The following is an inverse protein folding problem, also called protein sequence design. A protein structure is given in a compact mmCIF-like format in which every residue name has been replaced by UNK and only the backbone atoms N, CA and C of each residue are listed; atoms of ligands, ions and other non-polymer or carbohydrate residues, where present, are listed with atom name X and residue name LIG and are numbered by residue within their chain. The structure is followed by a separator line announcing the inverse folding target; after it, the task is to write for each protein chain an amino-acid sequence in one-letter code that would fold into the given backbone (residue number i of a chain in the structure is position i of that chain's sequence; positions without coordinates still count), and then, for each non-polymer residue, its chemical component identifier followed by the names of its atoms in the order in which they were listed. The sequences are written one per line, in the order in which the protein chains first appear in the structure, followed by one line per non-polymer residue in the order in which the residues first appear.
data_IF_052504576109
#
_entry.id   IF_052504576109
#
_cell.length_a   1.000
_cell.length_b   1.000
_cell.length_c   1.000
_cell.angle_alpha   90.00
_cell.angle_beta   90.00
_cell.angle_gamma   90.00
#
_symmetry.space_group_name_H-M   'P 1'
#
loop_
_entity.id
_entity.type
_entity.pdbx_description
1 polymer ?
#
# COMPACT_ATOMS: atom_id res chain seq x y z
N UNK A 1 3.05 0.65 -7.56
CA UNK A 1 3.68 -0.62 -6.82
C UNK A 1 4.85 -0.76 -7.27
N UNK A 2 4.71 -1.81 -8.77
CA UNK A 2 5.70 -2.31 -9.24
C UNK A 2 7.18 -1.67 -9.78
N UNK A 3 6.86 0.13 -10.04
CA UNK A 3 7.73 1.08 -10.40
C UNK A 3 8.54 1.16 -9.32
N UNK A 4 8.01 1.57 -8.34
CA UNK A 4 8.71 1.94 -6.97
C UNK A 4 9.22 0.37 -6.61
N UNK A 5 9.26 -0.50 -6.36
CA UNK A 5 9.88 -1.48 -6.29
C UNK A 5 10.93 -1.58 -6.92
N UNK A 6 10.78 -1.60 -8.16
CA UNK A 6 11.73 -1.35 -9.21
C UNK A 6 12.99 -0.72 -8.46
N UNK A 7 12.66 0.61 -8.30
CA UNK A 7 13.98 1.76 -8.17
C UNK A 7 14.07 1.45 -6.86
N UNK A 8 13.58 1.15 -5.52
CA UNK A 8 14.12 0.66 -4.50
C UNK A 8 15.13 -0.74 -4.85
N UNK A 9 14.87 -1.65 -5.59
CA UNK A 9 15.48 -2.83 -6.26
C UNK A 9 17.06 -2.48 -6.33
N UNK A 10 17.29 -1.65 -7.42
CA UNK A 10 17.74 -0.88 -8.50
C UNK A 10 18.98 -0.18 -7.40
N UNK A 11 18.38 0.84 -6.07
CA UNK A 11 18.92 0.92 -5.23
C UNK A 11 20.10 0.58 -4.35
N UNK A 12 19.40 -0.65 -4.16
CA UNK A 12 19.90 -1.70 -3.43
C UNK A 12 19.56 -1.76 -2.08
N UNK A 13 18.71 -1.62 -2.45
CA UNK A 13 17.55 -1.51 -1.35
C UNK A 13 17.00 -3.21 -0.83
N UNK A 14 16.76 -3.77 0.05
CA UNK A 14 16.58 -5.10 0.35
C UNK A 14 14.68 -4.85 -0.17
N UNK A 15 13.98 -5.53 -0.68
CA UNK A 15 12.77 -5.42 -0.80
C UNK A 15 11.55 -6.53 -0.97
N UNK A 16 10.44 -6.42 -0.31
CA UNK A 16 9.59 -7.46 0.17
C UNK A 16 8.15 -7.18 -0.29
N UNK A 17 7.92 -7.27 -1.35
CA UNK A 17 6.46 -6.77 -2.51
C UNK A 17 5.45 -8.42 -1.64
N UNK A 18 4.40 -7.25 -0.61
CA UNK A 18 3.33 -8.00 -0.20
C UNK A 18 2.05 -8.27 -1.45
N UNK A 19 1.49 -9.28 -1.96
CA UNK A 19 0.68 -9.04 -3.08
C UNK A 19 -1.04 -9.38 -2.43
N UNK A 20 -1.90 -8.76 -2.01
CA UNK A 20 -3.12 -9.02 -1.31
C UNK A 20 -4.21 -9.21 -2.42
N UNK A 21 -5.02 -10.55 -2.53
CA UNK A 21 -6.03 -10.45 -2.82
C UNK A 21 -7.31 -11.41 -2.82
N UNK A 22 -8.67 -11.53 -3.06
CA UNK A 22 -9.41 -12.70 -2.77
C UNK A 22 -9.13 -13.59 -3.01
N UNK A 23 -8.89 -14.11 -4.13
CA UNK A 23 -9.07 -15.76 -4.68
C UNK A 23 -7.41 -15.65 -5.31
N UNK A 24 -6.83 -16.82 -5.18
CA UNK A 24 -5.69 -16.91 -6.36
C UNK A 24 -5.88 -17.04 -8.16
N UNK A 25 -7.52 -17.02 -8.00
CA UNK A 25 -7.24 -16.75 -9.76
C UNK A 25 -6.84 -15.25 -10.36
N UNK A 26 -7.27 -14.16 -8.99
CA UNK A 26 -7.09 -12.64 -9.37
C UNK A 26 -5.97 -12.44 -9.14
N UNK A 27 -4.40 -13.31 -8.62
CA UNK A 27 -3.13 -12.99 -8.37
C UNK A 27 -2.64 -12.44 -9.98
N UNK A 28 -2.14 -11.68 -9.51
CA UNK A 28 -1.12 -10.79 -11.08
C UNK A 28 0.39 -10.38 -10.50
N UNK A 29 0.69 -10.27 -11.32
CA UNK A 29 2.33 -9.75 -11.00
C UNK A 29 2.97 -10.23 -10.41
N UNK A 30 3.07 -11.68 -9.77
CA UNK A 30 3.65 -12.17 -8.98
C UNK A 30 4.75 -12.18 -9.45
N UNK A 31 5.17 -13.04 -10.90
CA UNK A 31 6.74 -13.28 -11.23
C UNK A 31 7.23 -11.85 -11.75
N UNK A 32 6.52 -10.53 -12.23
CA UNK A 32 7.40 -9.59 -12.84
C UNK A 32 7.83 -9.24 -11.35
N UNK A 33 7.16 -8.74 -9.97
CA UNK A 33 7.76 -8.77 -8.89
C UNK A 33 8.99 -9.81 -8.53
N UNK A 34 8.88 -11.30 -9.17
CA UNK A 34 10.22 -11.78 -8.87
C UNK A 34 10.92 -11.59 -9.55
N UNK A 35 10.97 -11.14 -10.75
CA UNK A 35 12.00 -10.74 -11.73
C UNK A 35 12.89 -9.74 -11.76
N UNK A 36 12.49 -8.92 -10.58
CA UNK A 36 13.60 -7.44 -10.14
C UNK A 36 14.06 -8.29 -8.66
N UNK A 37 14.41 -9.34 -8.36
CA UNK A 37 14.75 -9.60 -7.57
C UNK A 37 13.97 -9.48 -5.89
N UNK A 38 12.71 -8.83 -5.86
CA UNK A 38 12.21 -8.94 -4.81
C UNK A 38 12.08 -9.95 -3.88
N UNK A 39 11.76 -9.96 -2.54
CA UNK A 39 10.94 -11.16 -2.07
C UNK A 39 9.44 -11.00 -2.07
N UNK A 40 8.78 -11.89 -3.08
CA UNK A 40 7.11 -11.67 -2.82
C UNK A 40 6.28 -12.70 -2.40
N UNK A 41 5.60 -12.37 -1.54
CA UNK A 41 4.71 -12.76 -0.68
C UNK A 41 3.12 -12.55 -1.01
N UNK A 42 2.30 -13.51 -1.03
CA UNK A 42 0.76 -13.42 -2.00
C UNK A 42 0.30 -13.55 -0.35
N UNK A 43 -0.97 -12.98 -0.29
CA UNK A 43 -2.09 -13.08 0.73
C UNK A 43 -3.41 -13.28 -0.11
N UNK A 44 -4.13 -14.64 -0.09
CA UNK A 44 -5.33 -14.83 -0.54
C UNK A 44 -6.79 -14.50 0.73
N UNK A 45 -7.62 -13.99 0.15
CA UNK A 45 -8.68 -13.84 1.28
C UNK A 45 -9.13 -15.25 1.70
N UNK A 46 -9.20 -16.19 0.89
CA UNK A 46 -10.03 -17.56 0.89
C UNK A 46 -8.45 -18.56 0.99
N UNK A 47 -7.35 -18.26 1.45
CA UNK A 47 -6.34 -19.41 1.64
C UNK A 47 -5.94 -19.76 0.23
N UNK A 48 -6.74 -20.02 -1.18
CA UNK A 48 -6.14 -20.79 -2.49
C UNK A 48 -4.75 -20.42 -2.89
N UNK A 49 -4.05 -19.19 -2.04
CA UNK A 49 -2.67 -19.04 -2.56
C UNK A 49 -2.39 -18.43 -1.69
N UNK A 50 -0.84 -19.02 -1.28
CA UNK A 50 -0.13 -18.12 -0.22
C UNK A 50 -0.40 -18.15 0.82
N UNK A 51 -0.64 -16.72 1.85
CA UNK A 51 -1.05 -16.88 3.16
C UNK A 51 -2.14 -16.66 3.24
N UNK A 52 -2.96 -17.37 4.17
CA UNK A 52 -4.53 -17.02 4.07
C UNK A 52 -4.85 -15.79 4.82
N UNK A 53 -5.58 -14.78 4.36
CA UNK A 53 -6.25 -13.66 5.62
C UNK A 53 -5.49 -12.34 3.90
N UNK A 54 -5.35 -11.29 5.18
CA UNK A 54 -5.00 -9.88 4.55
C UNK A 54 -3.72 -10.28 4.10
N UNK A 55 -2.98 -8.99 3.40
CA UNK A 55 -2.26 -8.35 3.76
C UNK A 55 -1.37 -8.36 5.27
N UNK A 56 -2.51 -7.92 6.03
CA UNK A 56 -1.39 -7.45 7.56
C UNK A 56 -1.40 -8.86 8.20
N UNK A 57 -1.73 -10.01 7.60
CA UNK A 57 -1.42 -11.74 8.38
C UNK A 57 -0.08 -11.90 7.24
N UNK A 58 -0.19 -10.96 6.46
CA UNK A 58 1.61 -11.85 5.69
C UNK A 58 2.67 -10.41 6.42
N UNK A 59 2.30 -9.31 7.39
CA UNK A 59 3.19 -8.63 7.65
C UNK A 59 3.76 -9.32 8.97
N UNK A 60 2.99 -9.66 10.15
CA UNK A 60 2.82 -10.12 11.10
C UNK A 60 4.53 -10.45 11.28
N UNK A 61 4.93 -10.92 10.66
CA UNK A 61 6.38 -11.79 11.08
C UNK A 61 7.88 -11.17 10.25
N UNK A 62 7.75 -10.21 9.35
CA UNK A 62 8.55 -9.39 9.07
C UNK A 62 9.06 -8.30 9.72
N UNK A 63 10.07 -8.08 9.42
CA UNK A 63 11.29 -6.83 10.02
C UNK A 63 11.73 -6.23 8.80
N UNK A 64 10.76 -5.02 8.81
CA UNK A 64 10.97 -3.45 8.02
C UNK A 64 11.35 -2.72 8.57
N UNK A 65 12.30 -1.66 7.74
CA UNK A 65 12.60 -0.07 8.05
C UNK A 65 11.50 0.90 7.80
N UNK A 66 11.12 0.37 7.04
CA UNK A 66 9.53 1.75 5.99
C UNK A 66 9.12 0.30 5.28
N UNK A 67 7.91 1.12 4.96
CA UNK A 67 6.72 0.25 4.12
C UNK A 67 6.26 1.56 2.93
N UNK A 68 5.70 0.70 2.26
CA UNK A 68 4.73 1.69 1.11
C UNK A 68 3.39 0.62 0.82
N UNK A 69 2.32 1.41 1.07
CA UNK A 69 1.02 0.57 0.55
C UNK A 69 0.21 1.15 -0.38
N UNK A 70 -0.87 0.59 -0.73
CA UNK A 70 -1.70 1.47 -1.65
C UNK A 70 -2.99 0.38 -1.86
N UNK A 71 -3.76 0.85 -1.96
CA UNK A 71 -5.54 -0.26 -1.92
C UNK A 71 -6.46 0.21 -0.96
N UNK A 72 -7.61 -0.50 -1.07
CA UNK A 72 -9.01 0.13 -0.29
C UNK A 72 -8.43 0.53 1.29
N UNK A 73 -9.41 1.83 1.51
CA UNK A 73 -9.29 2.63 2.94
C UNK A 73 -9.01 1.55 3.80
N UNK A 74 -10.39 0.44 4.02
CA UNK A 74 -10.06 -0.78 5.50
C UNK A 74 -8.34 -1.10 5.60
N UNK A 75 -7.81 -1.36 4.66
CA UNK A 75 -6.73 -1.89 4.14
C UNK A 75 -6.05 -1.37 4.53
N UNK A 76 -5.57 -0.05 4.38
CA UNK A 76 -4.58 1.00 4.57
C UNK A 76 -4.85 1.40 6.09
N UNK A 77 -6.32 1.74 6.42
CA UNK A 77 -6.20 1.61 8.10
C UNK A 77 -5.61 -0.13 9.08
N UNK A 78 -6.11 -0.93 8.16
CA UNK A 78 -5.22 -2.27 9.15
C UNK A 78 -3.99 -2.30 9.06
N UNK A 79 -3.15 -1.47 8.58
CA UNK A 79 -1.94 -1.59 7.69
C UNK A 79 -1.36 -0.55 8.51
N UNK A 80 -2.05 0.64 8.76
CA UNK A 80 -1.50 2.15 9.87
C UNK A 80 -1.61 1.12 11.51
N UNK A 81 -2.51 0.68 11.60
CA UNK A 81 -3.13 0.04 13.33
C UNK A 81 -1.68 -0.83 13.43
N UNK A 82 -0.85 -1.60 12.65
CA UNK A 82 -0.17 -3.13 12.42
C UNK A 82 1.28 -2.63 12.51
N UNK A 83 1.32 -1.34 11.89
CA UNK A 83 2.72 -1.39 11.03
C UNK A 83 3.48 -0.25 12.63
N UNK A 84 4.63 -0.55 12.48
CA UNK A 84 5.38 -0.18 14.10
C UNK A 84 6.59 0.73 13.84
N UNK A 85 6.92 0.66 12.12
CA UNK A 85 7.35 1.97 11.35
C UNK A 85 6.80 3.00 10.93
N UNK A 86 7.46 3.61 10.27
CA UNK A 86 7.08 4.45 9.14
C UNK A 86 6.55 4.32 7.68
N UNK A 87 6.38 4.80 7.52
CA UNK A 87 5.85 4.56 5.72
C UNK A 87 4.91 5.88 5.35
N UNK A 88 4.53 5.04 4.09
CA UNK A 88 3.61 6.14 3.17
C UNK A 88 2.49 4.96 2.57
N UNK A 89 1.32 6.11 2.67
CA UNK A 89 -0.16 5.43 2.14
C UNK A 89 -0.51 6.04 0.83
N UNK A 90 -0.87 5.17 -0.16
CA UNK A 90 -1.23 5.82 -1.26
C UNK A 90 -2.59 5.66 -1.30
N UNK A 91 -3.54 6.77 -1.27
CA UNK A 91 -5.13 6.75 -0.90
C UNK A 91 -5.58 6.92 -2.37
N UNK A 92 -6.65 5.69 -2.39
CA UNK A 92 -7.90 6.00 -3.92
C UNK A 92 -9.15 6.43 -2.92
N UNK A 93 -9.57 7.87 -3.70
CA UNK A 93 -10.79 8.49 -3.22
C UNK A 93 -11.23 8.42 -4.98
N UNK A 94 -13.03 8.95 -4.56
CA UNK A 94 -13.28 9.28 -5.78
C UNK A 94 -13.50 10.65 -5.59
N UNK A 95 -12.69 10.70 -7.01
CA UNK A 95 -12.39 12.43 -7.89
C UNK A 95 -13.51 12.90 -8.69
N UNK A 96 -14.03 14.28 -8.36
CA UNK A 96 -14.75 14.78 -9.31
C UNK A 96 -14.09 15.66 -9.84
N UNK A 97 -13.42 16.29 -9.92
CA UNK A 97 -12.78 17.16 -11.08
C UNK A 97 -11.04 16.94 -11.53
N UNK A 98 -10.61 16.32 -10.78
CA UNK A 98 -9.35 16.05 -10.44
C UNK A 98 -8.35 16.73 -10.57
N UNK A 99 -8.55 18.43 -10.11
CA UNK A 99 -7.69 18.69 -10.07
C UNK A 99 -7.88 20.29 -8.84
N UNK A 100 -8.85 19.81 -7.74
CA UNK A 100 -8.68 20.17 -6.47
C UNK A 100 -9.72 21.14 -6.56
N UNK A 101 -10.69 21.22 -6.99
CA UNK A 101 -11.73 22.84 -7.21
C UNK A 101 -13.53 22.19 -6.51
N UNK A 102 -13.59 20.73 -6.32
CA UNK A 102 -14.58 20.15 -5.82
C UNK A 102 -14.34 20.06 -4.27
N UNK A 103 -13.70 20.21 -3.64
CA UNK A 103 -12.92 19.24 -2.30
C UNK A 103 -13.52 18.00 -1.91
N UNK A 104 -14.15 17.04 -3.13
CA UNK A 104 -14.84 15.99 -2.99
C UNK A 104 -13.96 14.74 -2.51
N UNK A 105 -12.56 14.93 -2.97
CA UNK A 105 -11.70 13.82 -2.15
C UNK A 105 -10.99 14.49 -0.97
N UNK A 106 -11.76 15.16 -0.54
CA UNK A 106 -10.45 15.47 0.65
C UNK A 106 -10.31 14.56 1.96
N UNK A 107 -9.42 14.42 2.06
CA UNK A 107 -8.62 13.98 3.33
C UNK A 107 -7.73 14.85 4.87
N UNK A 108 -8.27 14.35 5.84
CA UNK A 108 -8.13 15.10 6.81
C UNK A 108 -6.72 14.73 7.33
N UNK A 109 -6.14 15.72 7.75
CA UNK A 109 -4.63 15.13 8.17
C UNK A 109 -3.68 16.26 9.79
N UNK A 110 -3.10 15.94 9.78
CA UNK A 110 -2.96 16.69 11.18
C UNK A 110 -2.12 18.06 10.71
N UNK A 111 -1.85 18.58 9.73
CA UNK A 111 -1.56 19.48 8.89
C UNK A 111 -2.60 20.31 8.49
N UNK A 112 -3.83 19.63 8.34
CA UNK A 112 -4.86 20.20 7.54
C UNK A 112 -5.67 19.66 6.81
N UNK A 113 -6.58 19.99 5.81
CA UNK A 113 -6.61 19.01 5.30
C UNK A 113 -6.28 19.40 3.51
N UNK A 114 -6.33 18.09 3.39
CA UNK A 114 -5.93 17.79 2.05
C UNK A 114 -6.55 17.25 0.69
N UNK A 115 -6.17 17.77 -0.74
CA UNK A 115 -7.44 17.10 -1.39
C UNK A 115 -6.08 16.24 -2.12
N UNK A 116 -6.67 14.84 -2.41
CA UNK A 116 -6.09 13.55 -2.94
C UNK A 116 -5.45 13.83 -4.35
N UNK A 117 -6.42 14.17 -4.77
CA UNK A 117 -6.62 14.27 -6.54
C UNK A 117 -5.52 16.18 -6.75
N UNK A 118 -4.92 16.57 -5.96
CA UNK A 118 -4.26 17.65 -6.03
C UNK A 118 -2.74 17.44 -5.00
N UNK A 119 -2.93 17.12 -3.51
CA UNK A 119 -2.05 17.01 -2.48
C UNK A 119 -1.25 16.38 -1.98
N UNK A 120 -2.18 14.74 -2.66
CA UNK A 120 -1.41 13.46 -3.09
C UNK A 120 -1.44 12.79 -3.94
N UNK A 121 -1.79 11.76 -4.14
CA UNK A 121 -1.93 10.34 -3.44
C UNK A 121 -1.20 10.31 -2.51
N UNK A 122 -0.37 10.62 -2.58
CA UNK A 122 0.78 9.70 -1.47
C UNK A 122 0.91 10.51 0.16
N UNK A 123 0.44 10.18 1.33
CA UNK A 123 0.71 10.90 2.55
C UNK A 123 1.36 9.82 3.41
N UNK A 124 2.30 10.34 4.26
CA UNK A 124 2.91 10.10 4.96
C UNK A 124 2.40 9.37 6.60
N UNK A 125 2.44 8.38 6.86
CA UNK A 125 1.87 8.02 8.12
C UNK A 125 1.69 8.82 9.38
N UNK A 126 3.06 9.20 9.66
CA UNK A 126 2.78 10.81 10.17
C UNK A 126 1.76 12.02 10.30
N UNK A 127 1.38 12.21 9.00
CA UNK A 127 0.52 13.10 8.70
C UNK A 127 -1.27 12.88 8.45
N UNK A 128 -1.38 11.31 8.76
CA UNK A 128 -2.90 10.66 8.73
C UNK A 128 -3.54 10.92 10.33
N UNK A 129 -4.75 11.04 9.88
CA UNK A 129 -5.84 10.93 10.91
C UNK A 129 -6.88 10.23 10.51
N UNK A 130 -6.79 9.04 11.41
CA UNK A 130 -7.86 7.74 10.95
C UNK A 130 -9.06 8.45 12.04
#
# INVERSE_FOLDING_TARGET
MYLLAKKLTEQGKHVTAILGFNTAEEVFYEEAFRELGTCVIVATADGSRGVKGFVTDAMEDLAYSYFYTCGPGPMLKAVYDRSDTDGQFSFEERMGCGFGACVGCTCRTKYGNKRICRDGPVLTKEEIVW
#
